data_IF_156081955033
#
_entry.id   IF_156081955033
#
_cell.length_a   1.000
_cell.length_b   1.000
_cell.length_c   1.000
_cell.angle_alpha   90.00
_cell.angle_beta   90.00
_cell.angle_gamma   90.00
#
_symmetry.space_group_name_H-M   'P 1'
#
loop_
_entity.id
_entity.type
_entity.pdbx_description
1 polymer ?
#
# COMPACT_ATOMS: atom_id res chain seq x y z
N UNK A 1 -12.70 7.88 2.21
CA UNK A 1 -11.87 9.03 2.95
C UNK A 1 -10.78 9.66 1.97
N UNK A 2 -10.05 9.30 1.36
CA UNK A 2 -9.42 10.17 0.33
C UNK A 2 -9.41 11.10 -0.31
N UNK A 3 -11.41 11.01 -0.98
CA UNK A 3 -11.50 12.26 -2.03
C UNK A 3 -12.04 13.20 -0.84
N UNK A 4 -12.26 13.36 0.54
CA UNK A 4 -13.16 14.02 1.59
C UNK A 4 -11.77 14.97 2.07
N UNK A 5 -10.65 14.36 1.90
CA UNK A 5 -9.29 14.62 2.36
C UNK A 5 -9.06 15.72 1.12
N UNK A 6 -8.83 15.37 0.27
CA UNK A 6 -8.59 16.14 -1.06
C UNK A 6 -8.56 17.35 -1.39
N UNK A 7 -10.54 17.02 -1.04
CA UNK A 7 -11.78 18.35 -1.04
C UNK A 7 -11.24 19.24 0.26
N UNK A 8 -11.19 18.81 0.80
CA UNK A 8 -10.64 19.92 2.62
C UNK A 8 -9.53 20.63 2.17
N UNK A 9 -8.34 19.82 1.55
CA UNK A 9 -7.20 20.37 1.69
C UNK A 9 -6.49 21.09 0.24
N UNK A 10 -7.44 20.69 -0.65
CA UNK A 10 -7.42 21.76 -1.94
C UNK A 10 -6.23 20.52 -2.96
N UNK A 11 -5.63 19.75 -2.57
CA UNK A 11 -4.65 18.26 -3.06
C UNK A 11 -5.47 17.34 -3.93
N UNK A 12 -4.70 17.04 -4.35
CA UNK A 12 -5.14 15.84 -5.53
C UNK A 12 -4.13 14.62 -4.80
N UNK A 13 -4.87 13.38 -4.27
CA UNK A 13 -4.04 12.54 -3.68
C UNK A 13 -4.30 10.92 -4.98
N UNK A 14 -2.93 10.71 -5.32
CA UNK A 14 -2.91 9.58 -6.04
C UNK A 14 -2.60 8.61 -5.09
N UNK A 15 -3.16 7.50 -5.15
CA UNK A 15 -3.00 6.14 -4.46
C UNK A 15 -1.98 4.69 -5.26
N UNK A 16 -0.74 4.93 -4.61
CA UNK A 16 -0.01 3.64 -5.44
C UNK A 16 0.21 2.38 -4.81
N UNK A 17 -0.30 1.53 -5.23
CA UNK A 17 -0.67 0.03 -5.05
C UNK A 17 0.22 -1.19 -4.57
N UNK A 18 1.32 -0.92 -3.96
CA UNK A 18 2.64 -1.44 -4.12
C UNK A 18 2.32 -2.99 -4.37
N UNK A 19 1.47 -4.03 -4.28
CA UNK A 19 1.13 -5.34 -4.47
C UNK A 19 1.25 -5.27 -6.57
N UNK A 20 0.16 -4.23 -6.80
CA UNK A 20 0.16 -3.77 -8.17
C UNK A 20 0.88 -3.15 -8.72
N UNK A 21 2.21 -2.25 -8.65
CA UNK A 21 2.75 -2.03 -8.71
C UNK A 21 2.39 -0.42 -9.63
N UNK A 22 1.51 -0.21 -9.03
CA UNK A 22 0.73 0.72 -9.80
C UNK A 22 -0.68 1.40 -9.23
N UNK A 23 -1.15 2.81 -9.76
CA UNK A 23 -2.23 3.67 -9.45
C UNK A 23 -3.32 2.45 -9.50
N UNK A 24 -4.03 2.77 -7.88
CA UNK A 24 -5.41 1.58 -7.53
C UNK A 24 -6.21 2.34 -6.69
N UNK A 25 -7.27 3.30 -6.84
CA UNK A 25 -7.92 3.35 -8.05
C UNK A 25 -6.77 4.23 -9.23
N UNK A 26 -7.33 4.47 -10.12
CA UNK A 26 -6.55 5.64 -11.13
C UNK A 26 -6.73 6.41 -10.22
N UNK A 27 -5.44 7.48 -10.48
CA UNK A 27 -5.50 8.86 -9.66
C UNK A 27 -6.48 10.01 -10.44
N UNK A 28 -7.15 10.47 -9.82
CA UNK A 28 -8.50 11.14 -10.59
C UNK A 28 -7.56 12.31 -12.04
N UNK A 29 -8.35 12.32 -13.07
CA UNK A 29 -7.94 13.19 -13.92
C UNK A 29 -7.90 14.59 -13.35
N UNK A 30 -8.87 15.08 -12.91
CA UNK A 30 -9.03 16.39 -12.50
C UNK A 30 -8.76 16.74 -11.64
N UNK A 31 -7.53 17.34 -11.29
CA UNK A 31 -6.99 17.81 -9.73
C UNK A 31 -8.35 18.77 -8.96
N UNK A 32 -8.08 18.60 -7.73
CA UNK A 32 -8.92 19.47 -6.53
C UNK A 32 -8.17 21.22 -6.79
N UNK A 33 -6.70 20.82 -6.91
CA UNK A 33 -6.18 21.76 -6.94
C UNK A 33 -4.52 21.73 -7.76
N UNK A 34 -3.82 22.71 -7.08
CA UNK A 34 -2.21 22.62 -8.05
C UNK A 34 -1.10 21.82 -7.70
N UNK A 35 -1.25 21.42 -6.19
CA UNK A 35 -0.67 20.43 -5.48
C UNK A 35 -1.40 19.10 -5.64
N UNK A 36 0.21 17.74 -5.41
CA UNK A 36 0.00 16.27 -5.59
C UNK A 36 0.32 15.78 -4.58
N UNK A 37 -0.09 14.87 -3.80
CA UNK A 37 0.41 13.74 -2.89
C UNK A 37 0.04 12.60 -3.87
N UNK A 38 1.32 11.69 -3.72
CA UNK A 38 1.72 9.97 -3.45
C UNK A 38 1.69 9.39 -2.47
N UNK A 39 0.71 8.62 -2.22
CA UNK A 39 0.37 7.58 -1.00
C UNK A 39 0.73 6.08 -1.39
N UNK A 40 1.64 5.55 -0.87
CA UNK A 40 1.80 4.55 -1.11
C UNK A 40 1.08 3.18 0.04
N UNK A 41 0.34 2.06 -0.60
CA UNK A 41 -0.29 1.12 0.27
C UNK A 41 -0.36 -0.23 -0.26
N UNK A 42 -0.39 -1.22 0.92
CA UNK A 42 -0.19 -2.71 1.14
C UNK A 42 -1.76 -3.39 1.52
N UNK A 43 -2.56 -3.47 0.77
CA UNK A 43 -3.90 -4.34 1.04
C UNK A 43 -4.53 -4.11 1.90
N UNK A 44 -4.74 -2.16 2.06
CA UNK A 44 -5.20 -1.65 3.09
C UNK A 44 -4.90 -1.72 4.46
N UNK A 45 -3.77 -2.22 4.71
CA UNK A 45 -2.83 -2.53 6.37
C UNK A 45 -2.28 -1.39 6.48
N UNK A 46 -1.46 -0.80 5.63
CA UNK A 46 -0.72 0.56 5.41
C UNK A 46 -0.14 1.54 4.61
N UNK A 47 -0.26 2.84 4.81
CA UNK A 47 -0.25 3.72 4.27
C UNK A 47 1.05 5.06 4.65
N UNK A 48 1.94 4.93 3.16
CA UNK A 48 3.30 5.86 3.13
C UNK A 48 2.77 6.78 2.40
N UNK A 49 3.19 8.25 2.60
CA UNK A 49 3.63 8.76 2.04
C UNK A 49 5.36 9.11 0.96
N UNK A 50 4.96 9.27 0.06
CA UNK A 50 6.39 9.89 -1.27
C UNK A 50 6.42 11.27 -0.59
N UNK A 51 7.72 11.20 -0.20
CA UNK A 51 8.57 12.25 -0.14
C UNK A 51 10.01 12.77 -0.88
N UNK A 52 10.03 13.80 -1.30
CA UNK A 52 11.38 14.23 -1.71
C UNK A 52 12.71 14.44 -0.37
N UNK A 53 13.70 14.34 -0.63
CA UNK A 53 14.98 14.69 0.06
C UNK A 53 15.67 13.77 0.52
N UNK A 54 17.04 13.93 1.52
CA UNK A 54 17.68 12.57 1.84
C UNK A 54 17.18 12.07 2.94
N UNK A 55 17.42 10.95 3.19
CA UNK A 55 16.42 10.35 4.64
C UNK A 55 17.29 11.10 5.76
N UNK A 56 18.58 11.60 5.52
CA UNK A 56 19.17 11.85 6.69
C UNK A 56 19.20 13.40 7.16
N UNK A 57 18.18 14.04 6.17
CA UNK A 57 18.87 15.80 6.29
C UNK A 57 16.95 16.23 6.71
N UNK A 58 16.31 16.41 7.85
CA UNK A 58 15.50 17.45 7.86
C UNK A 58 14.58 18.42 6.73
N UNK A 59 15.97 19.31 6.11
CA UNK A 59 16.01 20.81 5.34
C UNK A 59 15.61 19.95 4.04
N UNK A 60 14.72 20.16 3.11
CA UNK A 60 13.80 20.22 1.95
C UNK A 60 13.08 19.33 1.83
N UNK A 61 12.69 18.47 3.04
CA UNK A 61 11.31 17.41 2.38
C UNK A 61 10.38 18.32 2.15
N UNK A 62 9.98 17.33 0.93
CA UNK A 62 8.57 17.59 0.29
C UNK A 62 7.83 16.64 0.01
N UNK A 63 6.27 16.53 0.77
CA UNK A 63 5.52 15.51 -0.43
C UNK A 63 4.12 15.90 -0.60
N UNK A 64 4.41 17.39 -0.95
CA UNK A 64 3.37 17.79 -2.06
C UNK A 64 4.41 18.56 -3.10
N UNK A 65 3.78 17.92 -4.51
CA UNK A 65 4.55 17.70 -5.56
C UNK A 65 3.41 18.97 -6.55
N UNK A 66 3.63 19.50 -7.79
CA UNK A 66 2.37 20.41 -8.65
C UNK A 66 1.85 19.27 -9.65
N UNK A 67 0.81 19.24 -9.84
CA UNK A 67 0.09 17.78 -10.48
C UNK A 67 0.82 18.24 -11.81
N UNK A 68 1.29 19.00 -12.41
CA UNK A 68 1.79 18.85 -13.80
C UNK A 68 3.36 18.13 -13.72
N UNK A 69 3.84 18.03 -12.32
CA UNK A 69 5.36 16.96 -12.12
C UNK A 69 5.38 15.87 -12.86
N UNK A 70 5.32 15.58 -14.25
CA UNK A 70 4.91 14.33 -14.48
C UNK A 70 6.44 13.62 -14.37
N UNK A 71 7.65 13.94 -13.77
CA UNK A 71 8.56 13.55 -13.52
C UNK A 71 8.53 12.86 -11.72
N UNK A 72 8.33 13.77 -11.07
CA UNK A 72 7.67 13.41 -9.85
C UNK A 72 6.22 11.87 -10.10
N UNK A 73 5.88 12.13 -10.36
CA UNK A 73 4.72 11.60 -11.20
C UNK A 73 5.70 9.80 -11.60
N UNK A 74 6.82 10.00 -12.63
CA UNK A 74 7.05 8.84 -13.12
C UNK A 74 8.07 7.90 -12.26
N UNK A 75 8.17 8.80 -11.12
CA UNK A 75 9.61 8.49 -9.92
C UNK A 75 8.66 7.76 -8.62
N UNK A 76 7.63 8.00 -8.58
CA UNK A 76 6.27 7.84 -7.76
C UNK A 76 5.67 6.04 -8.12
N UNK A 77 5.75 5.89 -9.49
CA UNK A 77 5.45 4.94 -9.96
C UNK A 77 6.89 3.89 -9.77
N UNK A 78 7.93 4.46 -10.28
CA UNK A 78 9.24 3.71 -9.81
C UNK A 78 9.45 3.28 -8.71
N UNK A 79 9.00 3.93 -7.56
CA UNK A 79 9.02 3.58 -6.58
C UNK A 79 8.29 2.52 -6.02
N UNK A 80 6.99 2.71 -6.39
CA UNK A 80 5.83 1.32 -6.18
C UNK A 80 6.28 -0.21 -6.64
N UNK A 81 7.25 0.06 -8.13
CA UNK A 81 7.28 -0.90 -8.49
C UNK A 81 8.55 -1.73 -7.66
N UNK A 82 9.35 -0.90 -7.47
CA UNK A 82 11.13 -1.14 -6.87
C UNK A 82 10.45 -2.22 -5.52
N UNK A 83 9.67 -1.19 -4.76
CA UNK A 83 9.26 -2.24 -3.21
C UNK A 83 7.84 -3.47 -3.78
N UNK A 84 7.29 -3.67 -5.05
CA UNK A 84 7.15 -4.33 -5.63
C UNK A 84 8.22 -6.31 -5.99
N UNK A 85 9.26 -5.36 -6.42
CA UNK A 85 10.48 -6.28 -6.89
C UNK A 85 10.85 -6.87 -5.56
N UNK A 86 10.76 -5.83 -4.33
CA UNK A 86 11.83 -6.59 -3.15
C UNK A 86 10.75 -7.22 -2.56
N UNK A 87 9.26 -7.61 -2.80
CA UNK A 87 9.10 -8.08 -2.03
C UNK A 87 8.58 -6.94 -0.61
N UNK A 88 8.83 -6.03 -0.48
CA UNK A 88 8.16 -5.12 0.46
C UNK A 88 7.09 -4.27 0.89
N UNK A 89 6.28 -5.74 0.90
CA UNK A 89 4.84 -4.80 1.05
C UNK A 89 4.39 -5.70 2.29
N UNK A 90 2.99 -5.59 2.98
CA UNK A 90 2.93 -6.45 3.83
C UNK A 90 1.22 -7.41 2.64
N UNK A 91 1.62 -8.81 2.39
CA UNK A 91 0.45 -9.51 1.70
C UNK A 91 -0.31 -10.57 2.62
N UNK A 92 -1.04 -9.80 3.41
CA UNK A 92 -2.41 -10.28 4.51
C UNK A 92 -3.20 -11.29 4.00
N UNK A 93 -3.22 -11.30 2.18
CA UNK A 93 -4.51 -12.09 1.61
C UNK A 93 -3.62 -13.10 0.98
N UNK A 94 -2.24 -13.21 0.66
CA UNK A 94 -1.67 -14.49 -0.06
C UNK A 94 -0.77 -14.82 0.68
N UNK A 95 -0.71 -14.34 2.19
CA UNK A 95 -0.11 -15.00 3.33
C UNK A 95 0.41 -16.59 3.42
N UNK A 96 1.05 -17.55 2.87
CA UNK A 96 1.06 -18.92 3.67
C UNK A 96 0.36 -19.42 5.18
N UNK A 97 -0.42 -19.53 5.45
CA UNK A 97 -0.84 -20.42 7.06
C UNK A 97 -0.43 -21.67 7.21
N UNK A 98 -0.22 -22.01 8.57
CA UNK A 98 -0.46 -23.35 9.15
C UNK A 98 -0.83 -23.49 9.77
N UNK A 99 -2.07 -24.61 10.12
CA UNK A 99 -2.51 -24.96 11.04
C UNK A 99 -1.50 -25.86 11.82
N UNK A 100 -1.20 -25.50 13.48
CA UNK A 100 0.05 -26.60 13.52
C UNK A 100 -0.54 -27.85 14.89
N UNK A 101 -1.68 -27.75 14.87
CA UNK A 101 -2.64 -29.44 15.26
C UNK A 101 -2.65 -30.51 14.40
N UNK A 102 -3.35 -29.68 12.93
CA UNK A 102 -3.30 -30.91 11.80
C UNK A 102 -2.29 -30.72 10.71
N UNK A 103 -1.57 -29.91 10.81
CA UNK A 103 -0.26 -29.21 9.98
C UNK A 103 -0.93 -29.21 8.37
N UNK A 104 -2.58 -29.00 8.13
CA UNK A 104 -3.27 -28.21 6.85
C UNK A 104 -2.37 -26.44 6.85
N UNK A 105 -2.02 -26.47 5.31
CA UNK A 105 -1.84 -25.23 5.05
C UNK A 105 -2.98 -24.49 3.89
N UNK A 106 -2.98 -23.22 4.39
CA UNK A 106 -4.10 -22.17 3.80
C UNK A 106 -3.33 -20.86 3.21
N UNK A 107 -4.08 -20.34 1.93
CA UNK A 107 -3.90 -19.49 1.76
C UNK A 107 -4.40 -18.31 1.94
N UNK A 108 -3.63 -17.24 3.23
CA UNK A 108 -4.28 -16.34 3.64
C UNK A 108 -5.08 -16.06 5.32
N UNK A 109 -5.36 -15.85 6.05
CA UNK A 109 -5.94 -15.67 7.02
C UNK A 109 -7.39 -16.26 6.94
N UNK A 110 -8.08 -15.73 5.74
CA UNK A 110 -9.71 -16.31 6.02
C UNK A 110 -10.06 -17.56 5.75
N UNK A 111 -9.04 -18.34 5.09
CA UNK A 111 -9.04 -19.91 4.93
C UNK A 111 -8.59 -20.67 6.22
N UNK A 112 -7.79 -20.19 6.36
CA UNK A 112 -7.13 -20.24 8.13
C UNK A 112 -8.12 -20.39 9.55
N UNK A 113 -8.77 -18.86 9.39
CA UNK A 113 -9.75 -18.71 10.06
C UNK A 113 -10.81 -19.51 10.11
N UNK A 114 -11.29 -20.00 8.77
CA UNK A 114 -12.46 -20.91 8.39
C UNK A 114 -12.18 -22.31 8.84
N UNK A 115 -10.63 -22.54 8.63
CA UNK A 115 -10.60 -24.19 9.33
C UNK A 115 -10.82 -23.90 10.80
N UNK A 116 -10.32 -23.23 11.41
CA UNK A 116 -10.14 -23.11 12.87
C UNK A 116 -11.71 -23.11 13.21
N UNK A 117 -12.71 -22.97 12.42
CA UNK A 117 -14.28 -22.53 13.24
C UNK A 117 -14.88 -24.27 12.94
N UNK A 118 -14.50 -24.88 11.70
CA UNK A 118 -15.11 -25.93 11.61
C UNK A 118 -14.33 -27.24 12.33
N UNK A 119 -12.92 -26.86 12.39
CA UNK A 119 -12.13 -27.79 13.48
C UNK A 119 -11.79 -28.03 14.60
N UNK A 120 -12.24 -26.75 15.25
CA UNK A 120 -11.78 -26.14 16.71
C UNK A 120 -10.74 -25.60 16.83
N UNK A 121 -9.73 -25.88 15.75
CA UNK A 121 -8.38 -25.60 15.70
C UNK A 121 -7.75 -24.15 15.92
N UNK A 122 -7.21 -23.58 16.79
CA UNK A 122 -6.90 -22.45 17.45
C UNK A 122 -5.39 -21.90 16.64
N UNK A 123 -4.33 -22.89 16.81
CA UNK A 123 -2.98 -22.74 16.62
C UNK A 123 -2.44 -22.31 15.16
N UNK A 124 -2.91 -21.29 14.16
CA UNK A 124 -2.45 -20.93 13.09
C UNK A 124 -1.40 -20.22 13.24
N UNK A 125 -0.42 -20.15 12.22
CA UNK A 125 1.09 -19.79 12.42
C UNK A 125 1.15 -19.10 11.06
N UNK A 126 1.36 -17.65 10.78
CA UNK A 126 2.14 -17.24 9.27
C UNK A 126 3.37 -18.13 9.26
N UNK A 127 3.75 -18.51 8.13
CA UNK A 127 4.71 -19.12 7.30
C UNK A 127 5.10 -18.79 6.43
N UNK A 128 6.31 -18.02 6.18
CA UNK A 128 7.31 -17.42 5.51
C UNK A 128 7.99 -17.81 4.62
#
# INVERSE_FOLDING_TARGET
ETQILADYFGVQICSLSIQRGAENPPCPEEPVGDARIYLLYDDGVHYDVIMTGQPTKNAGKSGCFSVKDEVARAKAHVVAKDLKERKQYTDAAGCSVQCMVCFQKFVGFKEAAQHGKETGHQNLVQIG
#
